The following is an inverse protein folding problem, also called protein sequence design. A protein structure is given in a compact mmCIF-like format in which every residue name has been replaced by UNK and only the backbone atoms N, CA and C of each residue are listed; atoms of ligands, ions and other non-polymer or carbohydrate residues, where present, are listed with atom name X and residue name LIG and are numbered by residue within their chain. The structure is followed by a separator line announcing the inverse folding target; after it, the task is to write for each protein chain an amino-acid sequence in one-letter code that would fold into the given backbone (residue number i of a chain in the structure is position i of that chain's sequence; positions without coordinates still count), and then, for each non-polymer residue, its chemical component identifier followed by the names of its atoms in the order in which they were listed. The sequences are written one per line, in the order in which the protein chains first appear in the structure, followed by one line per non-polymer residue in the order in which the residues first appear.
data_IF_137699524624
#
_entry.id   IF_137699524624
#
_cell.length_a   1.000
_cell.length_b   1.000
_cell.length_c   1.000
_cell.angle_alpha   90.00
_cell.angle_beta   90.00
_cell.angle_gamma   90.00
#
_symmetry.space_group_name_H-M   'P 1'
#
loop_
_entity.id
_entity.type
_entity.pdbx_description
1 polymer ?
#
# COMPACT_ATOMS: atom_id res chain seq x y z
N UNK A 1 -7.12 6.71 -22.38
CA UNK A 1 -5.38 6.17 -22.12
C UNK A 1 -4.58 7.27 -22.13
N UNK A 2 -3.90 6.94 -21.46
CA UNK A 2 -1.95 8.09 -21.70
C UNK A 2 -1.13 7.42 -22.17
N UNK A 3 -0.22 8.24 -22.49
CA UNK A 3 0.85 7.29 -23.05
C UNK A 3 2.35 8.76 -23.10
N UNK A 4 3.43 8.22 -23.23
CA UNK A 4 4.48 8.89 -22.90
C UNK A 4 5.13 8.36 -24.29
N UNK A 5 6.37 8.81 -25.01
CA UNK A 5 7.10 8.29 -25.97
C UNK A 5 8.68 8.09 -25.54
N UNK A 6 9.43 7.88 -25.53
CA UNK A 6 10.89 7.35 -25.69
C UNK A 6 11.93 9.17 -25.88
N UNK A 7 11.33 9.02 -27.01
CA UNK A 7 11.87 10.70 -27.47
C UNK A 7 11.23 11.93 -27.13
N UNK A 8 10.42 11.37 -26.37
CA UNK A 8 9.69 12.83 -25.09
C UNK A 8 9.32 12.63 -24.24
N UNK A 9 9.61 11.96 -23.32
CA UNK A 9 9.58 11.06 -21.67
C UNK A 9 8.49 12.49 -20.82
N UNK A 10 9.00 13.29 -20.69
CA UNK A 10 7.80 14.14 -20.00
C UNK A 10 6.56 14.81 -20.44
N UNK A 11 6.67 14.45 -21.89
CA UNK A 11 5.25 15.20 -22.48
C UNK A 11 4.35 13.50 -22.56
N UNK A 12 2.80 14.24 -21.80
CA UNK A 12 1.99 13.14 -21.81
C UNK A 12 1.43 13.19 -22.90
N UNK A 13 0.44 12.25 -23.90
CA UNK A 13 -0.80 12.03 -24.70
C UNK A 13 -1.32 11.41 -24.32
N UNK A 14 -2.17 12.10 -25.25
CA UNK A 14 -3.61 10.88 -24.60
C UNK A 14 -4.44 10.39 -26.28
N UNK A 15 -4.69 9.07 -26.01
CA UNK A 15 -4.98 8.58 -27.02
C UNK A 15 -6.23 7.77 -26.61
N UNK A 16 -7.22 7.35 -27.68
CA UNK A 16 -8.70 6.20 -27.19
C UNK A 16 -8.36 5.08 -27.92
N UNK A 17 -8.01 4.05 -27.65
CA UNK A 17 -8.55 2.52 -27.63
C UNK A 17 -9.48 2.39 -28.75
N UNK A 18 -9.18 1.88 -29.90
CA UNK A 18 -10.26 1.93 -31.35
C UNK A 18 -10.77 0.37 -31.28
N UNK A 19 -9.75 -0.28 -31.15
CA UNK A 19 -10.14 -1.74 -31.64
C UNK A 19 -8.58 -2.78 -30.76
N UNK A 20 -8.95 -3.83 -30.53
CA UNK A 20 -8.10 -4.60 -29.64
C UNK A 20 -8.71 -6.09 -30.35
N UNK A 21 -7.10 -6.67 -31.31
CA UNK A 21 -7.22 -7.72 -32.22
C UNK A 21 -6.70 -8.73 -30.89
N UNK A 22 -7.53 -9.79 -31.03
CA UNK A 22 -7.89 -11.07 -30.40
C UNK A 22 -6.92 -12.07 -30.82
N UNK A 23 -6.34 -11.99 -31.73
CA UNK A 23 -5.10 -12.85 -32.11
C UNK A 23 -3.96 -12.73 -31.90
N UNK A 24 -3.46 -13.65 -31.01
CA UNK A 24 -2.10 -12.97 -30.20
C UNK A 24 -1.01 -13.51 -31.09
N UNK A 25 0.02 -12.74 -31.36
CA UNK A 25 1.04 -13.21 -31.96
C UNK A 25 2.52 -13.56 -30.78
N UNK A 26 2.74 -15.19 -30.90
CA UNK A 26 3.93 -15.81 -30.24
C UNK A 26 4.95 -15.56 -30.71
N UNK A 27 5.91 -14.71 -30.09
CA UNK A 27 7.24 -14.46 -30.45
C UNK A 27 8.11 -14.59 -29.21
N UNK A 28 9.28 -15.24 -29.42
CA UNK A 28 10.73 -16.23 -28.30
C UNK A 28 9.56 -16.68 -26.93
N UNK A 29 8.13 -17.40 -27.33
CA UNK A 29 7.76 -18.16 -25.78
C UNK A 29 6.96 -16.91 -24.96
N UNK A 30 6.37 -15.05 -25.55
CA UNK A 30 6.14 -14.13 -25.52
C UNK A 30 4.60 -13.97 -26.02
N UNK A 31 3.32 -13.94 -25.39
CA UNK A 31 2.49 -13.79 -26.33
C UNK A 31 2.35 -12.38 -26.55
N UNK A 32 1.93 -11.60 -27.51
CA UNK A 32 1.81 -10.32 -27.37
C UNK A 32 0.15 -10.19 -28.18
N UNK A 33 -0.31 -9.35 -27.76
CA UNK A 33 -1.54 -8.65 -28.84
C UNK A 33 -1.94 -7.12 -29.15
N UNK A 34 -1.95 -7.25 -30.58
CA UNK A 34 -2.09 -5.83 -31.09
C UNK A 34 -3.58 -4.88 -30.82
N UNK A 35 -3.07 -3.62 -30.30
CA UNK A 35 -3.92 -2.80 -29.97
C UNK A 35 -4.30 -1.67 -30.59
N UNK A 36 -4.94 -1.05 -31.30
CA UNK A 36 -5.35 0.30 -32.25
C UNK A 36 -5.83 1.13 -31.41
N UNK A 37 -4.68 2.34 -31.52
CA UNK A 37 -5.05 3.68 -30.45
C UNK A 37 -5.35 4.93 -31.43
N UNK A 38 -5.65 5.43 -31.31
CA UNK A 38 -6.28 6.66 -32.06
C UNK A 38 -5.77 7.80 -31.08
N UNK A 39 -4.75 8.53 -31.79
CA UNK A 39 -4.30 9.71 -31.09
C UNK A 39 -3.75 10.95 -31.58
N UNK A 40 -3.88 12.11 -31.04
CA UNK A 40 -3.97 13.84 -31.85
C UNK A 40 -2.73 13.67 -31.93
N UNK A 41 -2.26 14.51 -33.01
CA UNK A 41 -0.89 14.75 -32.92
C UNK A 41 -0.81 15.97 -33.56
N UNK A 42 -1.12 17.33 -33.08
CA UNK A 42 -1.04 18.45 -33.65
C UNK A 42 0.20 18.92 -33.98
N UNK A 43 1.17 18.43 -33.28
CA UNK A 43 2.60 19.28 -33.01
C UNK A 43 3.50 18.43 -34.14
N UNK A 44 2.85 17.13 -35.00
CA UNK A 44 3.92 16.13 -35.64
C UNK A 44 5.15 15.25 -34.61
N UNK A 45 4.90 15.57 -33.15
CA UNK A 45 6.14 14.81 -32.34
C UNK A 45 5.86 12.94 -32.16
N UNK A 46 4.92 12.51 -32.70
CA UNK A 46 4.57 11.16 -32.97
C UNK A 46 5.04 10.74 -34.38
N UNK A 47 5.86 10.22 -34.28
CA UNK A 47 6.46 9.69 -35.49
C UNK A 47 6.75 8.52 -35.65
N UNK A 48 6.47 7.38 -36.81
CA UNK A 48 6.39 6.11 -36.98
C UNK A 48 7.77 5.42 -36.27
N UNK A 49 7.80 4.84 -35.44
CA UNK A 49 8.79 3.65 -35.00
C UNK A 49 9.28 4.43 -33.56
N UNK A 50 8.52 5.04 -33.64
CA UNK A 50 8.95 5.65 -31.71
C UNK A 50 8.20 4.25 -30.64
N UNK A 51 8.80 3.99 -29.41
CA UNK A 51 8.49 3.38 -28.60
C UNK A 51 7.85 3.94 -27.62
N UNK A 52 6.53 3.58 -27.28
CA UNK A 52 5.84 4.32 -26.13
C UNK A 52 5.36 3.11 -24.74
N UNK A 53 5.42 3.68 -23.73
CA UNK A 53 4.74 3.58 -22.61
C UNK A 53 3.14 4.09 -22.61
N UNK A 54 2.03 3.01 -22.19
CA UNK A 54 0.81 3.50 -22.13
C UNK A 54 0.36 2.93 -20.65
N UNK A 55 -0.65 3.57 -20.51
CA UNK A 55 -1.79 3.61 -19.33
C UNK A 55 -2.75 3.48 -20.02
N UNK A 56 -3.77 2.15 -19.40
CA UNK A 56 -4.90 2.03 -20.73
C UNK A 56 -5.80 1.80 -18.76
N UNK A 57 -6.78 3.11 -19.03
CA UNK A 57 -7.75 3.51 -17.90
C UNK A 57 -8.74 1.89 -17.96
N UNK A 58 -9.18 1.06 -17.64
CA UNK A 58 -10.06 -0.05 -18.01
C UNK A 58 -11.46 0.61 -17.03
N UNK A 59 -11.21 1.49 -15.88
CA UNK A 59 -12.42 1.53 -14.75
C UNK A 59 -12.00 2.98 -14.37
N UNK A 60 -13.02 4.40 -14.71
CA UNK A 60 -12.74 5.41 -13.95
C UNK A 60 -13.95 5.84 -12.94
N UNK A 61 -14.09 5.83 -11.53
CA UNK A 61 -15.50 6.48 -11.21
C UNK A 61 -14.68 7.56 -10.27
N UNK A 62 -15.68 8.21 -10.69
CA UNK A 62 -15.21 9.79 -9.45
C UNK A 62 -16.07 10.48 -8.70
N UNK A 63 -15.67 10.85 -7.16
CA UNK A 63 -16.59 10.63 -5.73
C UNK A 63 -17.08 9.51 -5.13
N UNK A 64 -15.75 9.06 -5.39
CA UNK A 64 -15.82 7.89 -4.74
C UNK A 64 -14.99 7.55 -3.21
N UNK A 65 -15.49 6.69 -1.87
CA UNK A 65 -14.60 7.08 -0.54
C UNK A 65 -13.57 5.53 -1.51
N UNK A 66 -12.36 5.80 -0.34
CA UNK A 66 -10.86 5.18 -1.01
C UNK A 66 -10.57 4.66 0.51
N UNK A 67 -10.16 3.53 0.50
CA UNK A 67 -9.21 3.14 1.59
C UNK A 67 -7.84 2.49 0.96
N UNK A 68 -6.97 2.56 1.91
CA UNK A 68 -5.65 1.80 1.63
C UNK A 68 -6.15 0.33 1.70
N UNK A 69 -5.06 -0.29 1.04
CA UNK A 69 -5.17 -1.89 1.18
C UNK A 69 -4.58 -2.44 2.14
N UNK A 70 -3.91 -1.76 2.79
CA UNK A 70 -2.79 -1.95 4.27
C UNK A 70 -4.34 -1.86 5.08
N UNK A 71 -5.55 -1.30 5.27
CA UNK A 71 -6.01 -1.25 6.12
C UNK A 71 -7.00 -2.86 6.23
N UNK A 72 -7.09 -3.21 5.26
CA UNK A 72 -7.64 -3.98 5.78
C UNK A 72 -6.81 -5.87 5.85
N UNK A 73 -5.91 -5.25 6.03
CA UNK A 73 -4.64 -6.41 6.34
C UNK A 73 -3.89 -5.61 7.93
N UNK A 74 -4.62 -4.88 8.44
CA UNK A 74 -3.81 -4.53 9.76
C UNK A 74 -5.13 -4.89 11.13
N UNK A 75 -4.16 -5.54 12.23
CA UNK A 75 -4.41 -6.23 13.00
C UNK A 75 -4.17 -5.63 14.60
N UNK A 76 -4.96 -5.33 14.97
CA UNK A 76 -4.23 -5.23 15.95
C UNK A 76 -3.67 -6.18 17.37
N UNK A 77 -2.40 -5.58 17.41
CA UNK A 77 -1.88 -7.07 18.21
C UNK A 77 -1.76 -6.44 19.63
N UNK A 78 -1.35 -6.74 20.35
CA UNK A 78 -0.69 -7.19 21.84
C UNK A 78 0.34 -6.29 21.98
N UNK A 79 0.13 -5.17 21.54
CA UNK A 79 1.34 -3.83 21.51
C UNK A 79 1.73 -3.46 23.22
N UNK A 80 1.60 -4.55 24.26
CA UNK A 80 1.84 -4.00 25.57
C UNK A 80 1.78 -2.97 25.74
N UNK A 81 0.60 -2.34 26.40
CA UNK A 81 0.91 -1.20 26.98
C UNK A 81 1.72 -0.15 26.31
N UNK A 82 1.44 0.28 24.85
CA UNK A 82 1.93 1.26 24.48
C UNK A 82 1.01 2.67 24.72
N UNK A 83 1.62 3.32 25.77
CA UNK A 83 0.67 4.46 26.26
C UNK A 83 0.54 5.92 25.15
N UNK A 84 -0.83 5.96 24.47
CA UNK A 84 -1.41 7.07 23.88
C UNK A 84 -1.84 6.35 22.41
N UNK A 85 -1.73 5.19 22.08
CA UNK A 85 -2.44 4.20 21.05
C UNK A 85 -3.42 4.53 21.12
N UNK A 86 -4.60 4.07 20.29
CA UNK A 86 -5.88 3.48 20.27
C UNK A 86 -5.44 2.10 20.39
N UNK A 87 -6.68 1.08 21.43
CA UNK A 87 -6.09 -0.30 21.42
C UNK A 87 -7.48 -0.70 21.31
N UNK A 88 -7.50 -2.02 20.55
CA UNK A 88 -8.27 -3.28 20.86
C UNK A 88 -8.97 -3.24 21.80
N UNK A 89 -10.36 -3.12 22.04
CA UNK A 89 -10.58 -4.32 23.45
C UNK A 89 -10.14 -5.71 23.52
N UNK A 90 -10.02 -6.21 24.86
CA UNK A 90 -9.52 -7.79 24.52
C UNK A 90 -10.24 -8.49 24.34
N UNK A 91 -11.41 -8.31 24.17
CA UNK A 91 -12.34 -9.35 23.68
C UNK A 91 -13.19 -8.80 21.80
N UNK A 92 -12.07 -7.63 21.46
CA UNK A 92 -12.55 -7.37 20.01
C UNK A 92 -11.59 -8.15 18.84
N UNK A 93 -12.49 -9.26 17.96
CA UNK A 93 -12.21 -9.84 17.06
C UNK A 93 -12.25 -9.05 15.65
N UNK A 94 -11.39 -9.61 15.21
CA UNK A 94 -11.77 -9.25 13.30
C UNK A 94 -13.14 -10.10 12.94
N UNK A 95 -13.97 -8.75 12.63
CA UNK A 95 -15.31 -9.38 11.83
C UNK A 95 -14.79 -10.38 10.53
N UNK A 96 -15.48 -11.53 10.48
CA UNK A 96 -15.52 -12.58 9.79
C UNK A 96 -16.92 -12.16 8.76
N UNK A 97 -17.29 -12.25 7.49
CA UNK A 97 -18.02 -12.26 6.97
C UNK A 97 -18.02 -13.63 5.46
N UNK A 98 -19.26 -14.19 5.34
CA UNK A 98 -19.04 -15.23 4.32
C UNK A 98 -18.85 -14.75 2.86
N UNK A 99 -19.56 -13.20 2.77
CA UNK A 99 -19.17 -12.42 1.63
C UNK A 99 -18.16 -12.26 1.18
N UNK A 100 -17.56 -12.36 0.11
CA UNK A 100 -16.61 -11.59 -0.72
C UNK A 100 -16.24 -10.33 -0.88
N UNK A 101 -17.21 -9.95 -0.99
CA UNK A 101 -17.37 -8.19 -0.90
C UNK A 101 -17.58 -7.68 0.52
N UNK A 102 -17.29 -8.03 1.61
CA UNK A 102 -16.97 -7.85 2.78
C UNK A 102 -15.79 -7.38 3.29
N UNK A 103 -15.16 -6.88 4.06
CA UNK A 103 -14.05 -6.67 4.89
C UNK A 103 -14.07 -6.25 5.93
N UNK A 104 -13.11 -6.40 6.80
CA UNK A 104 -13.04 -6.19 8.60
C UNK A 104 -11.81 -4.76 8.38
N UNK A 105 -12.15 -3.52 9.02
CA UNK A 105 -11.42 -2.80 8.78
C UNK A 105 -11.52 -2.40 10.45
N UNK A 106 -10.54 -1.55 11.07
CA UNK A 106 -10.35 -1.63 12.30
C UNK A 106 -10.62 0.48 12.08
N UNK A 107 -11.88 1.01 13.04
CA UNK A 107 -11.54 2.11 13.07
C UNK A 107 -11.84 2.61 14.32
N UNK A 108 -10.74 3.70 14.20
CA UNK A 108 -10.58 4.28 15.75
C UNK A 108 -11.51 5.12 15.93
N UNK A 109 -12.38 5.12 17.43
CA UNK A 109 -13.12 5.96 18.10
C UNK A 109 -12.33 6.62 19.50
N UNK A 110 -11.29 7.87 19.48
CA UNK A 110 -10.86 7.92 20.25
C UNK A 110 -10.36 7.11 20.55
N UNK A 111 -10.06 6.85 21.89
CA UNK A 111 -8.38 5.63 22.53
C UNK A 111 -9.02 4.05 21.76
N UNK A 112 -10.14 4.04 21.61
CA UNK A 112 -10.43 2.60 21.10
C UNK A 112 -10.30 2.42 19.65
N UNK A 113 -9.93 1.09 19.11
CA UNK A 113 -10.21 0.53 17.61
C UNK A 113 -11.10 -0.64 17.91
N UNK A 114 -12.01 -0.33 16.94
CA UNK A 114 -13.30 -0.81 16.88
C UNK A 114 -13.34 -2.04 15.28
N UNK A 115 -13.74 -3.38 15.53
CA UNK A 115 -13.37 -3.57 14.14
C UNK A 115 -14.98 -3.81 13.64
N UNK A 116 -15.02 -3.37 12.36
CA UNK A 116 -16.07 -2.63 11.24
C UNK A 116 -16.24 -3.47 10.32
N UNK A 117 -16.88 -3.84 10.24
CA UNK A 117 -17.36 -4.47 8.36
C UNK A 117 -17.88 -3.75 7.17
N UNK A 118 -17.33 -3.32 6.32
CA UNK A 118 -17.01 -2.44 4.63
C UNK A 118 -17.63 -3.05 3.80
N UNK A 119 -18.29 -2.86 3.21
CA UNK A 119 -18.43 -3.24 1.86
C UNK A 119 -17.83 -2.60 0.83
N UNK A 120 -17.19 -3.77 0.08
CA UNK A 120 -15.94 -3.30 -0.74
C UNK A 120 -16.54 -2.99 -2.07
N UNK A 121 -15.85 -2.91 -3.12
CA UNK A 121 -16.66 -2.33 -4.20
C UNK A 121 -15.16 -2.76 -4.92
N UNK A 122 -14.46 -1.76 -6.06
CA UNK A 122 -13.08 -2.55 -7.19
C UNK A 122 -11.78 -2.05 -6.30
N UNK A 123 -11.19 -2.58 -6.46
CA UNK A 123 -9.69 -2.19 -6.28
C UNK A 123 -8.78 -2.02 -7.10
N UNK A 124 -7.63 -0.85 -7.29
CA UNK A 124 -6.38 -1.03 -8.15
C UNK A 124 -4.72 -1.40 -7.56
N UNK A 125 -4.96 -2.08 -6.18
CA UNK A 125 -4.40 -3.27 -5.85
C UNK A 125 -3.28 -2.38 -4.36
N UNK A 126 -3.82 -1.14 -4.55
CA UNK A 126 -2.90 0.26 -3.32
C UNK A 126 -4.13 0.52 -2.53
N UNK A 127 -5.34 0.71 -2.97
CA UNK A 127 -6.41 1.43 -2.76
C UNK A 127 -7.97 0.43 -3.42
N UNK A 128 -8.71 0.37 -2.02
CA UNK A 128 -9.96 -0.50 -2.64
C UNK A 128 -11.14 0.93 -1.81
N UNK A 129 -11.90 0.64 -3.37
CA UNK A 129 -13.53 1.54 -2.94
C UNK A 129 -14.63 0.72 -2.09
N UNK A 130 -14.63 1.95 -1.31
CA UNK A 130 -15.91 1.51 0.04
C UNK A 130 -17.17 1.98 -0.72
N UNK A 131 -18.02 1.31 -0.36
CA UNK A 131 -19.76 1.31 -0.94
C UNK A 131 -20.16 1.38 0.21
N UNK A 132 -19.89 0.52 1.18
CA UNK A 132 -20.36 0.92 2.70
C UNK A 132 -20.41 1.06 3.76
N UNK A 133 -20.54 1.00 5.16
CA UNK A 133 -20.23 0.29 6.35
C UNK A 133 -18.83 1.25 7.19
N UNK A 134 -19.21 2.34 7.02
CA UNK A 134 -18.26 3.92 7.74
C UNK A 134 -18.62 4.86 6.71
N UNK A 135 -18.54 6.18 8.02
CA UNK A 135 -18.55 7.11 7.65
C UNK A 135 -17.75 7.67 6.70
N UNK A 136 -17.71 8.60 6.12
CA UNK A 136 -16.94 9.41 4.93
C UNK A 136 -15.88 9.82 5.86
N UNK A 137 -15.85 10.43 7.09
CA UNK A 137 -15.06 11.07 7.87
C UNK A 137 -13.78 10.34 9.19
N UNK A 138 -14.28 9.15 9.21
CA UNK A 138 -13.79 8.07 10.00
C UNK A 138 -12.42 7.81 9.59
N UNK A 139 -11.60 7.45 10.94
CA UNK A 139 -10.39 7.43 10.79
C UNK A 139 -10.35 5.62 10.82
N UNK A 140 -9.39 5.01 10.09
CA UNK A 140 -9.21 3.93 10.36
C UNK A 140 -7.15 3.70 10.10
N UNK A 141 -7.57 2.56 10.90
CA UNK A 141 -5.94 2.39 11.43
C UNK A 141 -5.67 1.15 10.25
N UNK A 142 -4.12 1.78 9.30
CA UNK A 142 -3.13 1.15 8.16
C UNK A 142 -2.24 1.04 9.27
N UNK A 143 -1.88 1.54 9.83
CA UNK A 143 -0.54 0.39 10.46
C UNK A 143 -0.26 1.55 11.49
N UNK A 144 0.51 1.28 12.67
CA UNK A 144 1.02 2.27 13.52
C UNK A 144 2.71 2.42 13.86
N UNK A 145 3.22 3.46 14.03
CA UNK A 145 4.43 3.56 14.33
C UNK A 145 4.80 3.60 16.18
N UNK A 146 5.16 2.44 16.92
CA UNK A 146 5.75 2.95 18.08
C UNK A 146 7.42 3.71 18.24
N UNK A 147 7.01 4.74 18.57
CA UNK A 147 7.89 5.44 18.85
C UNK A 147 8.70 4.92 20.20
N UNK A 148 9.17 3.99 20.13
CA UNK A 148 10.35 3.39 21.37
C UNK A 148 11.13 5.00 21.65
N UNK A 149 10.58 5.70 22.37
CA UNK A 149 11.21 6.88 22.97
C UNK A 149 11.88 6.28 23.88
N UNK A 150 13.10 6.39 23.96
CA UNK A 150 14.64 6.41 24.89
C UNK A 150 14.39 5.09 25.65
N UNK A 151 14.64 3.92 24.67
CA UNK A 151 14.92 2.60 25.70
C UNK A 151 16.39 3.57 26.20
N UNK A 152 16.21 3.86 27.67
CA UNK A 152 17.51 4.33 28.17
C UNK A 152 18.34 2.87 28.07
N UNK A 153 19.20 2.36 27.08
CA UNK A 153 20.20 1.33 27.44
C UNK A 153 21.04 1.54 28.85
N UNK A 154 20.23 0.56 30.04
CA UNK A 154 21.47 0.26 30.76
C UNK A 154 21.78 -0.78 30.20
N UNK A 155 23.34 -0.30 29.73
CA UNK A 155 24.20 -1.19 29.07
C UNK A 155 24.11 -1.84 30.45
N UNK A 156 24.22 -3.14 30.46
CA UNK A 156 24.63 -4.54 31.56
C UNK A 156 26.15 -4.53 30.32
N UNK A 157 26.69 -4.28 30.79
CA UNK A 157 28.43 -4.66 29.92
C UNK A 157 28.17 -6.02 30.14
N UNK A 158 27.72 -6.81 29.50
CA UNK A 158 27.89 -8.85 29.12
C UNK A 158 29.30 -8.47 29.45
N UNK A 159 30.40 -8.89 29.94
CA UNK A 159 31.78 -8.86 29.86
C UNK A 159 32.02 -10.18 28.83
N UNK A 160 32.20 -9.55 27.63
CA UNK A 160 32.95 -11.08 26.41
C UNK A 160 34.02 -11.56 26.96
N UNK A 161 34.06 -12.94 26.96
CA UNK A 161 34.64 -13.87 27.44
C UNK A 161 35.99 -13.57 27.12
N UNK A 162 36.49 -13.05 26.09
CA UNK A 162 37.34 -12.63 25.29
C UNK A 162 38.10 -10.68 25.53
N UNK A 163 37.38 -9.70 26.87
CA UNK A 163 38.47 -8.84 26.96
C UNK A 163 39.46 -9.16 27.77
N UNK A 164 40.49 -8.77 27.42
CA UNK A 164 41.40 -8.53 28.55
C UNK A 164 41.57 -7.83 29.66
N UNK A 165 41.91 -8.75 30.69
CA UNK A 165 41.53 -8.32 32.07
C UNK A 165 42.78 -7.33 32.29
N UNK A 166 41.86 -5.78 33.26
CA UNK A 166 42.85 -4.93 33.17
C UNK A 166 43.74 -5.15 34.59
N UNK A 167 45.78 -5.11 34.77
CA UNK A 167 46.09 -5.13 35.90
C UNK A 167 45.64 -5.55 37.36
N UNK A 168 45.50 -6.16 38.19
CA UNK A 168 45.26 -6.13 39.39
C UNK A 168 46.56 -4.91 40.14
N UNK A 169 45.56 -4.14 40.87
CA UNK A 169 45.83 -3.34 41.95
C UNK A 169 46.58 -3.68 43.16
N UNK A 170 47.92 -3.87 43.15
CA UNK A 170 48.19 -4.51 44.24
C UNK A 170 48.25 -3.34 45.49
N UNK A 171 47.54 -4.21 46.52
CA UNK A 171 47.38 -3.23 48.19
C UNK A 171 48.52 -3.44 48.65
N UNK A 172 49.67 -2.60 49.05
CA UNK A 172 50.54 -2.97 49.70
C UNK A 172 50.24 -2.51 51.53
N UNK A 173 50.91 -3.03 52.30
CA UNK A 173 50.47 -2.81 53.82
C UNK A 173 50.40 -1.10 53.94
#
# INVERSE_FOLDING_TARGET
MEFTVDAYPDDKFKGTVTQVRLNPTVESNVVTYEVVVNAPNPDHKLIPGLTANLTIYTLREDGISLLPSAAFRFTPHDYGEAKGLPQASPDAKALTSDNDDERNVWVVEGDKLVPTLVKVGVTDGSRTQILSGIAENAEVAVDYEINAGSRKSEEKAEQSPFAPQPPGRNKKR
#
